data_IF_175835720764
#
_entry.id   IF_175835720764
#
_cell.length_a   1.000
_cell.length_b   1.000
_cell.length_c   1.000
_cell.angle_alpha   90.00
_cell.angle_beta   90.00
_cell.angle_gamma   90.00
#
_symmetry.space_group_name_H-M   'P 1'
#
loop_
_entity.id
_entity.type
_entity.pdbx_description
1 polymer ?
#
# COMPACT_ATOMS: atom_id res chain seq x y z
N UNK A 1 -4.19 10.24 9.48
CA UNK A 1 -4.00 8.84 8.96
C UNK A 1 -4.97 8.31 8.39
N UNK A 2 -4.00 8.29 7.01
CA UNK A 2 -4.87 7.65 5.41
C UNK A 2 -4.28 6.14 5.41
N UNK A 3 -5.67 5.20 4.52
CA UNK A 3 -4.90 3.90 4.84
C UNK A 3 -4.84 3.82 2.55
N UNK A 4 -4.15 3.10 2.65
CA UNK A 4 -3.61 2.44 0.87
C UNK A 4 -3.58 0.89 1.14
N UNK A 5 -3.58 0.74 -0.29
CA UNK A 5 -2.93 -0.78 -0.69
C UNK A 5 -2.12 -0.65 -1.86
N UNK A 6 -1.15 -1.41 -2.06
CA UNK A 6 0.03 -0.81 -2.40
C UNK A 6 0.72 -2.56 -3.09
N UNK A 7 0.45 -2.77 -4.61
CA UNK A 7 0.75 -4.00 -5.41
C UNK A 7 2.15 -4.27 -5.63
N UNK A 8 2.60 -5.60 -4.92
CA UNK A 8 3.93 -6.01 -5.76
C UNK A 8 4.03 -7.04 -5.93
N UNK A 9 4.71 -7.97 -7.18
CA UNK A 9 4.69 -8.88 -7.16
C UNK A 9 5.52 -9.96 -5.81
N UNK A 10 5.04 -10.94 -5.47
CA UNK A 10 5.74 -11.24 -4.62
C UNK A 10 7.32 -11.67 -4.99
N UNK A 11 7.64 -12.34 -6.19
CA UNK A 11 8.45 -13.19 -7.07
C UNK A 11 9.39 -11.71 -7.30
N UNK A 12 9.28 -10.73 -7.13
CA UNK A 12 10.00 -9.41 -7.59
C UNK A 12 10.32 -8.66 -6.15
N UNK A 13 9.23 -8.42 -4.85
CA UNK A 13 9.48 -7.99 -4.01
C UNK A 13 7.87 -8.10 -2.98
N UNK A 14 8.55 -9.18 -2.43
CA UNK A 14 7.43 -9.60 -1.01
C UNK A 14 7.59 -8.49 0.30
N UNK A 15 6.21 -9.21 1.06
CA UNK A 15 5.95 -8.55 2.18
C UNK A 15 7.46 -9.50 3.21
N UNK A 16 8.19 -10.53 2.74
CA UNK A 16 9.35 -11.02 3.78
C UNK A 16 10.34 -10.35 3.00
N UNK A 17 10.43 -9.91 1.83
CA UNK A 17 11.68 -9.39 1.62
C UNK A 17 12.10 -7.36 2.31
N UNK A 18 10.21 -6.68 2.28
CA UNK A 18 10.31 -5.27 3.19
C UNK A 18 10.49 -5.60 4.39
N UNK A 19 10.51 -6.90 5.42
CA UNK A 19 10.68 -7.27 6.50
C UNK A 19 11.94 -7.43 6.77
N UNK A 20 12.82 -8.11 5.98
CA UNK A 20 14.17 -8.14 5.99
C UNK A 20 14.92 -6.93 5.57
N UNK A 21 14.55 -5.92 4.78
CA UNK A 21 14.71 -4.83 4.49
C UNK A 21 14.59 -3.68 5.29
N UNK A 22 13.64 -3.71 6.04
CA UNK A 22 12.79 -2.69 7.31
C UNK A 22 12.48 -1.71 6.11
N UNK A 23 13.04 -1.02 5.48
CA UNK A 23 12.39 -0.24 4.49
C UNK A 23 12.62 -0.29 2.96
N UNK A 24 12.11 0.02 2.42
CA UNK A 24 11.84 0.57 1.07
C UNK A 24 11.49 1.94 0.50
N UNK A 25 12.32 2.44 -1.38
CA UNK A 25 11.65 2.91 -1.69
C UNK A 25 10.56 2.06 -2.82
N UNK A 26 9.48 2.58 -2.42
CA UNK A 26 8.36 2.00 -3.80
C UNK A 26 8.62 2.88 -5.02
N UNK A 27 9.70 1.88 -5.63
CA UNK A 27 9.60 2.65 -7.28
C UNK A 27 8.71 1.92 -8.62
N UNK A 28 8.71 2.14 -9.08
CA UNK A 28 8.74 1.56 -10.50
C UNK A 28 7.06 2.04 -11.13
N UNK A 29 6.27 2.78 -10.17
CA UNK A 29 4.98 3.64 -10.43
C UNK A 29 5.08 4.45 -11.67
N UNK A 30 4.50 3.74 -12.74
CA UNK A 30 4.00 4.49 -14.32
C UNK A 30 3.17 4.55 -14.86
N UNK A 31 1.98 4.56 -13.57
CA UNK A 31 0.53 4.95 -14.04
C UNK A 31 0.10 6.97 -13.17
N UNK A 32 0.01 7.54 -14.26
CA UNK A 32 -0.03 8.99 -13.19
C UNK A 32 -1.30 9.03 -11.94
N UNK A 33 -2.21 8.15 -12.34
CA UNK A 33 -3.41 8.62 -11.28
C UNK A 33 -2.58 7.64 -9.61
N UNK A 34 -2.19 6.71 -9.77
CA UNK A 34 -1.27 5.96 -8.70
C UNK A 34 -0.01 6.98 -8.26
N UNK A 35 0.74 7.15 -8.94
CA UNK A 35 1.49 8.71 -8.61
C UNK A 35 0.81 9.90 -8.15
N UNK A 36 -0.43 10.00 -8.72
CA UNK A 36 -0.91 11.38 -7.82
C UNK A 36 -1.35 10.38 -6.22
N UNK A 37 -1.61 9.19 -6.19
CA UNK A 37 -2.28 8.87 -4.67
C UNK A 37 -0.84 8.92 -3.98
N UNK A 38 0.42 7.93 -4.44
CA UNK A 38 2.01 8.35 -3.80
C UNK A 38 1.81 10.13 -3.21
N UNK A 39 1.89 10.92 -4.34
CA UNK A 39 2.10 11.94 -3.67
C UNK A 39 1.05 12.96 -2.64
N UNK A 40 -0.08 12.45 -2.39
CA UNK A 40 -1.09 12.54 -1.55
C UNK A 40 -1.19 11.50 0.10
N UNK A 41 0.21 10.71 -0.08
CA UNK A 41 0.53 10.40 1.10
C UNK A 41 1.09 11.21 1.83
N UNK A 42 0.90 10.91 3.63
CA UNK A 42 1.01 11.50 4.55
C UNK A 42 2.45 10.52 5.32
N UNK A 43 3.58 11.06 5.79
CA UNK A 43 4.44 10.29 6.99
C UNK A 43 3.32 9.76 7.79
N UNK A 44 3.39 7.94 8.13
CA UNK A 44 2.26 7.08 9.34
C UNK A 44 1.40 6.85 8.75
N UNK A 45 0.88 7.00 7.40
CA UNK A 45 0.06 6.59 6.99
C UNK A 45 0.19 5.42 6.53
N UNK A 46 -0.68 4.29 6.50
CA UNK A 46 -1.13 2.77 6.60
C UNK A 46 -1.11 2.35 4.95
N UNK A 47 -0.57 1.12 4.69
CA UNK A 47 -0.37 0.33 3.40
C UNK A 47 -0.77 -0.93 3.89
N UNK A 48 -1.83 -1.18 3.17
CA UNK A 48 -2.09 -3.01 2.98
C UNK A 48 -1.11 -3.19 1.78
N UNK A 49 -0.03 -4.42 1.79
CA UNK A 49 0.95 -4.76 0.96
C UNK A 49 0.23 -5.89 0.55
N UNK A 50 -0.30 -5.69 -0.65
CA UNK A 50 -0.56 -6.32 -1.60
C UNK A 50 0.06 -7.63 -2.84
N UNK A 51 -0.49 -8.76 -2.38
CA UNK A 51 0.60 -9.49 -3.54
C UNK A 51 -0.40 -9.90 -4.88
N UNK A 52 0.61 -9.25 -5.65
CA UNK A 52 -0.26 -9.32 -6.88
C UNK A 52 0.40 -10.24 -8.10
N UNK A 53 -0.37 -10.76 -9.17
CA UNK A 53 0.18 -11.80 -10.07
C UNK A 53 0.94 -13.03 -9.37
N UNK A 54 -0.01 -13.21 -8.22
CA UNK A 54 0.32 -14.74 -7.28
C UNK A 54 -0.86 -15.69 -7.49
N UNK A 55 -0.33 -16.82 -7.00
CA UNK A 55 -1.59 -17.63 -6.72
C UNK A 55 -1.67 -18.21 -5.17
N UNK A 56 -2.04 -18.12 -4.51
CA UNK A 56 -3.51 -16.88 -4.41
C UNK A 56 -2.81 -15.21 -4.36
N UNK A 57 -3.36 -14.72 -4.93
CA UNK A 57 -3.15 -13.09 -4.94
C UNK A 57 -4.09 -12.54 -3.39
N UNK A 58 -3.21 -11.71 -3.15
CA UNK A 58 -4.30 -11.10 -1.59
C UNK A 58 -3.48 -10.20 -0.80
N UNK A 59 -4.05 -9.60 0.43
CA UNK A 59 -2.55 -8.69 0.94
C UNK A 59 -2.32 -9.70 1.86
N UNK A 60 -1.19 -9.14 2.16
CA UNK A 60 0.00 -10.29 2.69
C UNK A 60 0.55 -9.69 3.92
N UNK A 61 0.26 -8.38 4.21
CA UNK A 61 0.79 -7.44 5.65
C UNK A 61 0.48 -6.10 5.37
N UNK A 62 1.08 -5.56 6.34
CA UNK A 62 0.92 -4.06 6.65
C UNK A 62 2.17 -3.42 6.41
N UNK A 63 1.93 -2.14 6.14
CA UNK A 63 3.51 -1.36 6.08
C UNK A 63 2.94 0.21 6.26
N UNK A 64 3.62 1.16 6.76
CA UNK A 64 3.69 2.34 6.85
C UNK A 64 4.86 3.68 6.48
N UNK A 65 3.89 4.69 5.60
CA UNK A 65 4.84 5.46 4.83
C UNK A 65 5.77 6.25 5.61
N UNK A 66 7.27 6.10 5.33
CA UNK A 66 8.49 6.40 6.44
C UNK A 66 9.17 7.57 6.09
N UNK A 67 9.02 7.96 4.31
CA UNK A 67 9.40 9.11 3.36
C UNK A 67 8.43 9.67 2.68
N UNK A 68 8.33 11.15 2.44
CA UNK A 68 7.73 11.47 0.88
C UNK A 68 8.16 12.44 0.18
N UNK A 69 7.89 12.92 -0.83
CA UNK A 69 7.93 13.91 -1.61
C UNK A 69 9.04 13.58 -2.10
N UNK A 70 9.33 12.28 -2.46
CA UNK A 70 10.74 11.58 -3.18
C UNK A 70 10.28 11.65 -4.62
N UNK A 71 11.58 11.44 -5.42
CA UNK A 71 11.73 11.30 -6.90
C UNK A 71 11.70 9.78 -7.04
N UNK A 72 11.11 9.25 -7.78
CA UNK A 72 11.72 7.87 -8.02
C UNK A 72 12.78 7.59 -8.83
N UNK A 73 13.93 6.98 -8.24
CA UNK A 73 15.16 7.31 -8.80
C UNK A 73 15.64 6.40 -10.42
N UNK A 74 14.61 5.40 -10.07
CA UNK A 74 14.77 4.21 -11.68
C UNK A 74 13.97 4.88 -13.06
N UNK A 75 13.78 6.27 -12.76
CA UNK A 75 12.90 7.26 -13.75
C UNK A 75 14.61 7.62 -14.31
N UNK A 76 15.44 7.83 -13.99
CA UNK A 76 16.49 8.38 -14.41
C UNK A 76 18.25 7.32 -14.57
N UNK A 77 17.33 6.15 -14.36
CA UNK A 77 18.44 4.84 -14.89
C UNK A 77 18.30 4.49 -16.05
N UNK A 78 18.79 4.60 -17.11
CA UNK A 78 19.08 4.24 -18.60
C UNK A 78 19.20 2.77 -18.33
N UNK A 79 19.61 1.85 -17.01
CA UNK A 79 19.41 0.16 -17.45
C UNK A 79 18.30 -0.49 -16.67
N UNK A 80 17.48 0.71 -15.63
CA UNK A 80 15.53 0.51 -15.01
C UNK A 80 14.73 0.10 -15.85
N UNK A 81 13.91 -0.79 -15.63
CA UNK A 81 12.65 -1.40 -16.73
C UNK A 81 12.02 0.04 -16.52
N UNK A 82 11.81 0.49 -15.55
CA UNK A 82 11.42 1.87 -15.29
C UNK A 82 12.14 3.09 -15.55
N UNK A 83 13.04 3.38 -16.77
CA UNK A 83 13.29 4.64 -17.29
C UNK A 83 12.53 5.04 -17.62
N UNK A 84 12.63 6.02 -17.65
CA UNK A 84 11.73 7.50 -18.51
C UNK A 84 13.00 8.62 -18.98
N UNK A 85 13.06 8.27 -20.18
CA UNK A 85 13.80 9.09 -21.17
C UNK A 85 12.89 10.70 -21.12
N UNK A 86 11.79 11.03 -20.77
CA UNK A 86 11.49 11.95 -21.44
C UNK A 86 11.41 12.57 -19.63
N UNK A 87 11.74 12.37 -18.47
CA UNK A 87 12.31 12.68 -17.03
C UNK A 87 13.14 13.20 -16.55
N UNK A 88 12.99 14.08 -17.06
CA UNK A 88 14.41 14.93 -16.50
C UNK A 88 14.63 14.90 -14.83
N UNK A 89 15.92 15.38 -14.74
CA UNK A 89 16.18 15.56 -13.12
C UNK A 89 15.81 16.78 -12.86
N UNK A 90 15.80 17.76 -13.42
CA UNK A 90 14.72 19.56 -13.20
C UNK A 90 13.51 19.68 -13.18
N UNK A 91 13.09 17.94 -13.79
CA UNK A 91 11.67 18.39 -13.86
C UNK A 91 10.94 16.51 -13.79
N UNK A 92 11.42 16.25 -12.81
CA UNK A 92 10.69 14.89 -12.64
C UNK A 92 9.40 14.03 -12.99
N UNK A 93 9.09 13.45 -13.71
CA UNK A 93 7.37 13.36 -13.59
C UNK A 93 7.22 11.90 -12.79
N UNK A 94 7.84 11.45 -12.24
CA UNK A 94 7.36 9.90 -11.27
C UNK A 94 8.22 10.63 -9.77
N UNK A 95 6.84 10.42 -9.38
CA UNK A 95 7.12 10.09 -7.58
C UNK A 95 7.03 9.27 -6.92
N UNK A 96 7.45 9.03 -5.51
CA UNK A 96 7.46 7.59 -4.84
C UNK A 96 7.59 8.03 -3.45
N UNK A 97 7.34 7.02 -2.56
CA UNK A 97 7.43 7.02 -1.29
C UNK A 97 8.87 6.32 -0.38
N UNK A 98 8.89 6.74 0.62
CA UNK A 98 9.35 5.08 1.21
C UNK A 98 8.39 4.28 2.31
N UNK A 99 8.05 3.00 1.96
CA UNK A 99 7.71 2.15 3.06
C UNK A 99 8.21 1.38 3.66
N UNK A 100 8.33 1.51 5.24
CA UNK A 100 8.78 0.86 6.25
C UNK A 100 7.71 -0.30 6.61
N UNK A 101 8.24 -1.67 6.41
CA UNK A 101 7.72 -2.77 7.57
C UNK A 101 6.95 -1.93 8.73
N UNK A 102 5.90 -2.96 8.69
CA UNK A 102 4.88 -2.65 10.24
C UNK A 102 4.67 -4.14 10.76
N UNK A 103 3.76 -4.90 9.61
CA UNK A 103 3.60 -6.58 9.87
C UNK A 103 3.37 -6.96 9.09
N UNK A 104 3.73 -8.68 9.63
CA UNK A 104 3.33 -9.46 8.05
C UNK A 104 2.34 -10.25 8.87
N UNK A 105 1.27 -10.22 8.23
CA UNK A 105 0.03 -10.71 8.27
C UNK A 105 -0.18 -12.30 8.58
N UNK A 106 -0.43 -13.44 9.85
CA UNK A 106 -0.36 -14.25 10.17
C UNK A 106 -0.60 -15.65 9.45
N UNK A 107 -1.86 -15.08 8.15
CA UNK A 107 -2.30 -16.21 6.75
C UNK A 107 -2.21 -14.97 5.79
N UNK A 108 -2.10 -14.60 4.57
CA UNK A 108 -2.84 -14.18 3.52
C UNK A 108 -4.48 -14.16 3.66
N UNK A 109 -4.34 -12.75 3.18
CA UNK A 109 -6.38 -12.42 2.96
C UNK A 109 -6.59 -12.66 1.33
N UNK A 110 -7.29 -13.38 0.97
CA UNK A 110 -6.92 -13.74 -0.29
C UNK A 110 -8.07 -13.06 -1.42
N UNK A 111 -7.40 -12.31 -2.09
CA UNK A 111 -8.52 -12.40 -3.53
C UNK A 111 -10.02 -12.50 -3.26
N UNK A 112 -9.91 -13.43 -3.30
CA UNK A 112 -11.66 -14.58 -3.25
C UNK A 112 -12.48 -14.03 -1.89
N UNK A 113 -11.57 -13.93 -0.71
CA UNK A 113 -12.09 -13.53 0.44
C UNK A 113 -12.42 -12.17 0.66
N UNK A 114 -11.48 -11.46 -0.01
CA UNK A 114 -11.92 -9.79 -0.53
C UNK A 114 -13.19 -9.66 -0.97
N UNK A 115 -13.58 -10.53 -2.70
CA UNK A 115 -14.49 -10.47 -3.30
C UNK A 115 -15.59 -10.73 -2.62
N UNK A 116 -15.81 -11.59 -1.23
CA UNK A 116 -16.76 -11.96 -0.21
C UNK A 116 -17.03 -11.04 0.76
N UNK A 117 -16.53 -10.11 1.47
CA UNK A 117 -16.64 -9.57 2.22
C UNK A 117 -16.79 -7.68 1.82
N UNK A 118 -15.99 -7.38 0.49
CA UNK A 118 -16.16 -5.94 0.17
C UNK A 118 -16.64 -5.51 -0.97
N UNK A 119 -17.54 -4.39 -1.72
CA UNK A 119 -17.89 -4.29 -2.75
C UNK A 119 -16.35 -3.40 -3.51
N UNK A 120 -16.77 -3.29 -5.24
CA UNK A 120 -15.85 -2.56 -5.73
C UNK A 120 -15.57 -1.27 -5.94
N UNK A 121 -16.96 -0.36 -5.04
CA UNK A 121 -16.44 0.92 -4.88
C UNK A 121 -15.77 1.47 -3.75
N UNK A 122 -16.08 0.68 -2.54
CA UNK A 122 -14.97 0.68 -1.65
C UNK A 122 -13.49 -0.09 -1.28
N UNK A 123 -13.46 -1.13 -1.83
CA UNK A 123 -12.03 -1.43 -2.39
C UNK A 123 -11.89 -1.94 -3.43
N UNK A 124 -10.90 -1.22 -4.29
CA UNK A 124 -10.51 -0.84 -5.65
C UNK A 124 -9.90 -1.90 -6.35
N UNK A 125 -9.59 -3.24 -5.36
CA UNK A 125 -8.57 -4.28 -5.41
C UNK A 125 -9.63 -5.28 -6.58
N UNK A 126 -10.97 -5.35 -5.82
CA UNK A 126 -11.85 -6.30 -5.89
C UNK A 126 -12.92 -5.89 -7.46
N UNK A 127 -12.51 -4.68 -7.53
CA UNK A 127 -13.31 -4.03 -9.03
C UNK A 127 -12.37 -5.14 -10.21
N UNK A 128 -13.29 -5.65 -11.06
CA UNK A 128 -13.20 -6.02 -12.51
C UNK A 128 -12.53 -4.85 -13.48
N UNK A 129 -11.08 -4.99 -13.61
CA UNK A 129 -10.34 -4.54 -14.42
C UNK A 129 -9.72 -3.71 -14.17
N UNK A 130 -9.81 -2.84 -12.90
CA UNK A 130 -9.08 -2.33 -12.02
C UNK A 130 -7.14 -2.70 -12.45
N UNK A 131 -6.83 -1.85 -12.91
CA UNK A 131 -5.23 -1.73 -13.45
C UNK A 131 -3.74 -1.10 -12.47
N UNK A 132 -4.59 -0.13 -11.66
CA UNK A 132 -3.86 0.49 -10.76
C UNK A 132 -3.11 -0.09 -9.73
N UNK A 133 -2.00 0.23 -9.07
CA UNK A 133 -0.86 -0.67 -8.06
C UNK A 133 -1.26 0.30 -7.23
N UNK A 134 -1.51 1.11 -7.14
CA UNK A 134 -1.54 2.03 -5.63
C UNK A 134 -3.11 2.51 -5.73
N UNK A 135 -3.85 2.58 -4.82
CA UNK A 135 -5.52 2.98 -4.63
C UNK A 135 -5.69 3.13 -3.02
N UNK A 136 -6.39 4.34 -2.78
CA UNK A 136 -6.54 4.90 -1.49
C UNK A 136 -7.92 3.50 -0.99
N UNK A 137 -7.79 3.48 0.58
CA UNK A 137 -9.08 2.70 0.74
C UNK A 137 -9.54 3.43 2.23
N UNK A 138 -10.96 3.57 2.01
CA UNK A 138 -11.51 4.16 3.00
C UNK A 138 -11.29 3.58 4.51
N UNK A 139 -11.32 4.50 5.71
CA UNK A 139 -10.95 3.92 6.74
C UNK A 139 -11.97 2.58 7.35
N UNK A 140 -13.06 3.01 6.87
CA UNK A 140 -14.06 2.10 7.61
C UNK A 140 -13.69 0.48 6.81
N UNK A 141 -13.20 0.48 5.56
CA UNK A 141 -12.78 -0.47 4.73
C UNK A 141 -11.68 -1.05 5.58
N UNK A 142 -10.65 -0.50 5.67
CA UNK A 142 -9.46 -0.32 6.16
C UNK A 142 -9.48 -1.16 7.98
N UNK A 143 -10.88 -0.66 8.63
CA UNK A 143 -10.23 -1.52 9.92
C UNK A 143 -11.41 -2.50 9.99
N UNK A 144 -12.05 -2.87 8.72
CA UNK A 144 -12.71 -4.27 8.80
C UNK A 144 -11.26 -5.20 7.78
N UNK A 145 -11.05 -5.27 6.83
CA UNK A 145 -9.24 -5.54 6.70
C UNK A 145 -8.34 -6.14 7.52
N UNK A 146 -8.41 -5.25 8.60
CA UNK A 146 -6.94 -5.25 9.45
C UNK A 146 -7.69 -6.56 10.95
N UNK A 147 -9.08 -6.18 11.16
CA UNK A 147 -9.90 -6.88 11.95
C UNK A 147 -9.94 -8.51 11.12
N UNK A 148 -9.63 -8.99 9.66
CA UNK A 148 -10.01 -9.78 9.31
C UNK A 148 -8.79 -10.71 9.21
N UNK A 149 -7.55 -10.17 8.92
CA UNK A 149 -6.23 -10.07 9.39
C UNK A 149 -6.04 -11.13 10.03
N UNK A 150 -6.26 -10.85 11.33
CA UNK A 150 -5.56 -11.18 12.76
C UNK A 150 -4.09 -10.57 12.92
N UNK A 151 -3.98 -9.68 12.32
CA UNK A 151 -2.94 -9.15 12.77
C UNK A 151 -2.58 -9.06 14.21
N UNK A 152 -1.39 -8.55 14.90
CA UNK A 152 -0.72 -9.03 16.05
C UNK A 152 -0.38 -7.22 16.39
N UNK A 153 -0.35 -6.47 15.30
CA UNK A 153 -0.33 -5.12 15.36
C UNK A 153 -1.56 -4.50 16.12
N UNK A 154 -0.73 -3.72 17.38
CA UNK A 154 -1.58 -3.03 18.09
C UNK A 154 -2.51 -2.35 17.76
N UNK A 155 -3.78 -2.30 16.95
CA UNK A 155 -5.02 -1.43 16.18
C UNK A 155 -5.54 -1.41 17.87
N UNK A 156 -5.50 -0.11 18.74
CA UNK A 156 -6.96 -0.18 19.80
C UNK A 156 -8.33 0.12 19.13
N UNK A 157 -9.08 -1.61 18.96
CA UNK A 157 -10.26 -2.01 18.72
C UNK A 157 -10.83 -0.56 19.58
N UNK A 158 -10.96 -0.37 20.86
CA UNK A 158 -11.62 -0.49 21.53
C UNK A 158 -11.26 1.39 22.06
N UNK A 159 -12.03 2.47 21.91
CA UNK A 159 -12.61 3.71 22.33
C UNK A 159 -13.68 4.36 21.58
N UNK A 160 -14.67 4.04 21.70
CA UNK A 160 -16.23 4.57 21.48
C UNK A 160 -16.50 5.57 22.80
N UNK A 161 -15.66 5.61 23.97
CA UNK A 161 -16.05 6.02 25.28
C UNK A 161 -15.18 7.32 25.40
N UNK A 162 -14.80 8.15 24.55
CA UNK A 162 -13.86 9.59 25.31
C UNK A 162 -14.88 10.55 24.97
N UNK A 163 -16.26 10.18 24.64
CA UNK A 163 -16.64 11.07 24.66
C UNK A 163 -18.31 10.88 25.78
N UNK A 164 -18.01 10.59 27.16
CA UNK A 164 -19.22 11.14 27.92
C UNK A 164 -18.32 10.79 29.40
N UNK A 165 -18.68 11.45 29.93
CA UNK A 165 -18.51 11.31 31.75
C UNK A 165 -17.08 11.78 31.73
N UNK A 166 -16.71 12.88 32.03
CA UNK A 166 -16.59 13.57 33.55
C UNK A 166 -17.49 14.62 33.71
N UNK A 167 -18.12 14.51 34.99
CA UNK A 167 -18.98 15.55 35.53
C UNK A 167 -17.76 16.78 36.61
#
# INVERSE_FOLDING_TARGET
MSYWLMKSEPNVYSIKDLQHDGETIWDGVRNYQARNFLRSMELGDLVFFYHSNSNPPGIAGLGKITGINLHDPSQFDAQSKYYDPQSHPDKPRWQTVKLGFLDEFPTLLPLDELRRQFNPDDLWVVRRGNRLSVTPVPESVALQILKLSKTSFPFHWNNPSSICQES
#
